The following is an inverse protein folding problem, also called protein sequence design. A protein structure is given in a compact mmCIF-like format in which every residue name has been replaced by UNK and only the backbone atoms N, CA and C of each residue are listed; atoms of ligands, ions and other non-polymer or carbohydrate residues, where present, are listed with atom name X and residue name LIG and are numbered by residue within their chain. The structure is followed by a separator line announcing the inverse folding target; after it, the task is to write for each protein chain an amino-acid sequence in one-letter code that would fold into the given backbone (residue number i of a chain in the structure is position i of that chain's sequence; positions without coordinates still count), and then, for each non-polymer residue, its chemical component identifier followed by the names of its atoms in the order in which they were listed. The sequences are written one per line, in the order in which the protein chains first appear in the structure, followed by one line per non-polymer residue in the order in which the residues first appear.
data_IF_060977037600
#
_entry.id   IF_060977037600
#
_cell.length_a   1.000
_cell.length_b   1.000
_cell.length_c   1.000
_cell.angle_alpha   90.00
_cell.angle_beta   90.00
_cell.angle_gamma   90.00
#
_symmetry.space_group_name_H-M   'P 1'
#
loop_
_entity.id
_entity.type
_entity.pdbx_description
1 polymer ?
#
# COMPACT_ATOMS: atom_id res chain seq x y z
N UNK A 1 -13.79 26.34 25.17
CA UNK A 1 -12.40 26.94 25.35
C UNK A 1 -11.24 25.96 25.32
N UNK A 2 -10.32 25.81 24.12
CA UNK A 2 -9.82 26.52 23.62
C UNK A 2 -10.04 25.21 22.37
N UNK A 3 -10.67 25.75 20.87
CA UNK A 3 -10.82 25.49 19.65
C UNK A 3 -8.80 25.78 18.94
N UNK A 4 -8.20 25.13 19.87
CA UNK A 4 -6.67 25.29 18.74
C UNK A 4 -6.96 24.77 17.40
N UNK A 5 -7.00 26.65 16.77
CA UNK A 5 -7.24 26.22 15.37
C UNK A 5 -5.96 25.50 14.34
N UNK A 6 -6.16 24.57 14.12
CA UNK A 6 -5.45 23.79 13.35
C UNK A 6 -5.30 24.70 12.15
N UNK A 7 -4.14 25.65 11.60
CA UNK A 7 -3.95 27.09 10.97
C UNK A 7 -3.22 25.95 9.98
N UNK A 8 -3.51 25.92 8.79
CA UNK A 8 -2.48 25.25 7.69
C UNK A 8 -1.51 24.68 7.67
N UNK A 9 -1.65 23.55 7.46
CA UNK A 9 -1.42 22.06 7.15
C UNK A 9 0.07 22.49 5.75
N UNK A 10 0.89 23.07 6.58
CA UNK A 10 1.66 23.23 4.67
C UNK A 10 2.66 22.22 4.92
N UNK A 11 2.64 21.37 3.55
CA UNK A 11 3.40 20.05 3.00
C UNK A 11 4.22 20.55 2.55
N UNK A 12 5.23 19.95 2.03
CA UNK A 12 6.98 19.99 1.06
C UNK A 12 7.76 18.62 1.19
N UNK A 13 8.22 18.38 0.09
CA UNK A 13 9.03 17.67 -0.49
C UNK A 13 10.66 17.90 0.03
N UNK A 14 10.83 17.58 1.14
CA UNK A 14 12.69 17.25 1.37
C UNK A 14 13.42 16.21 1.10
N UNK A 15 14.81 16.70 0.34
CA UNK A 15 15.55 15.79 -0.15
C UNK A 15 17.05 16.03 1.12
N UNK A 16 16.90 14.35 0.95
CA UNK A 16 18.55 14.40 2.23
C UNK A 16 19.67 13.49 1.34
N UNK A 17 20.50 13.94 1.06
CA UNK A 17 21.91 13.37 0.90
C UNK A 17 22.09 12.63 1.67
N UNK A 18 22.38 11.32 1.70
CA UNK A 18 23.22 10.38 2.30
C UNK A 18 24.76 9.80 1.83
N UNK A 19 25.49 10.54 2.57
CA UNK A 19 26.87 9.68 1.83
C UNK A 19 27.23 8.76 2.63
N UNK A 20 27.55 7.66 2.05
CA UNK A 20 28.13 6.56 2.42
C UNK A 20 29.50 6.55 2.86
N UNK A 21 30.66 6.12 3.72
CA UNK A 21 31.83 5.67 2.98
C UNK A 21 31.94 4.64 2.76
N UNK A 22 31.16 3.63 2.71
CA UNK A 22 31.22 2.18 2.61
C UNK A 22 30.71 1.99 1.05
N UNK A 23 29.81 2.68 0.57
CA UNK A 23 29.36 2.95 -1.16
C UNK A 23 29.56 3.60 -1.97
N UNK A 24 30.10 3.29 -3.13
CA UNK A 24 30.77 4.23 -4.00
C UNK A 24 29.63 4.95 -4.68
N UNK A 25 29.34 5.74 -4.26
CA UNK A 25 28.12 6.98 -4.99
C UNK A 25 27.20 7.34 -3.12
N UNK A 26 27.03 8.85 -3.49
CA UNK A 26 26.16 9.60 -2.55
C UNK A 26 24.51 9.14 -3.41
N UNK A 27 23.51 8.78 -2.29
CA UNK A 27 22.22 8.67 -2.72
C UNK A 27 21.48 9.81 -2.37
N UNK A 28 20.56 9.90 -2.73
CA UNK A 28 19.31 11.24 -2.60
C UNK A 28 18.20 10.01 -1.89
N UNK A 29 17.82 10.83 -0.98
CA UNK A 29 15.82 10.12 -0.13
C UNK A 29 15.08 11.23 -0.06
N UNK A 30 13.66 11.31 -0.52
CA UNK A 30 12.96 11.47 -0.46
C UNK A 30 11.77 11.62 0.70
N UNK A 31 11.18 12.49 1.50
CA UNK A 31 10.27 12.68 2.37
C UNK A 31 9.37 13.78 2.59
N UNK A 32 8.08 13.34 2.42
CA UNK A 32 7.13 14.30 2.53
C UNK A 32 6.81 14.94 3.85
N UNK A 33 6.56 16.05 4.38
CA UNK A 33 6.97 16.57 5.60
C UNK A 33 5.43 17.56 5.41
N UNK A 34 5.44 17.52 6.73
CA UNK A 34 4.40 18.86 7.72
C UNK A 34 4.96 19.46 8.26
N UNK A 35 4.79 20.82 8.33
CA UNK A 35 4.90 21.80 8.78
C UNK A 35 3.48 22.22 9.88
N UNK A 36 3.71 22.32 11.33
CA UNK A 36 2.60 22.62 12.02
C UNK A 36 3.52 23.72 13.17
N UNK A 37 2.22 24.57 13.57
CA UNK A 37 3.14 25.70 14.32
C UNK A 37 2.09 25.03 15.98
N UNK A 38 3.09 24.95 17.23
CA UNK A 38 2.69 24.59 18.17
C UNK A 38 3.23 26.02 18.99
N UNK A 39 2.43 26.56 19.97
CA UNK A 39 2.73 27.67 20.90
C UNK A 39 3.69 28.59 20.40
N UNK A 40 3.51 28.79 19.04
CA UNK A 40 4.62 29.41 18.31
C UNK A 40 6.16 29.61 17.84
N UNK A 41 6.11 27.79 18.10
CA UNK A 41 7.20 27.22 17.75
C UNK A 41 6.86 26.45 16.40
N UNK A 42 7.54 26.41 15.31
CA UNK A 42 7.57 25.22 13.99
C UNK A 42 7.95 24.17 14.25
N UNK A 43 7.03 22.97 14.03
CA UNK A 43 7.70 21.81 14.53
C UNK A 43 6.81 21.09 13.13
N UNK A 44 8.83 20.46 12.32
CA UNK A 44 8.89 19.07 11.21
C UNK A 44 8.04 18.29 11.64
N UNK A 45 7.32 17.23 11.06
CA UNK A 45 6.39 15.81 10.98
C UNK A 45 7.17 15.75 9.99
N UNK A 46 7.82 14.24 9.57
CA UNK A 46 7.81 13.39 8.38
C UNK A 46 6.30 12.51 8.34
N UNK A 47 5.81 13.42 7.41
CA UNK A 47 4.67 12.44 6.89
C UNK A 47 4.51 10.95 6.09
N UNK A 48 4.92 11.03 5.19
CA UNK A 48 5.52 10.05 4.52
C UNK A 48 6.93 9.76 3.99
N UNK A 49 7.30 8.78 4.07
CA UNK A 49 9.15 7.88 2.86
C UNK A 49 8.34 7.89 1.80
N UNK A 50 9.01 8.70 0.68
CA UNK A 50 9.10 8.52 -0.46
C UNK A 50 9.92 7.77 -0.99
N UNK A 51 10.90 7.59 -0.68
CA UNK A 51 12.06 6.74 -1.10
C UNK A 51 13.65 7.41 -1.63
N UNK A 52 14.18 6.06 -2.21
CA UNK A 52 15.29 6.96 -3.27
C UNK A 52 14.54 6.86 -4.94
N UNK A 53 13.37 6.00 -4.54
CA UNK A 53 13.42 5.89 -6.25
C UNK A 53 12.11 7.07 -6.96
N UNK A 54 11.90 8.33 -6.06
CA UNK A 54 10.96 9.05 -6.27
C UNK A 54 11.47 9.99 -7.57
N UNK A 55 10.80 10.22 -8.58
CA UNK A 55 11.23 10.32 -9.20
C UNK A 55 9.83 11.15 -10.29
N UNK A 56 10.74 13.16 -9.59
CA UNK A 56 9.06 13.73 -9.82
C UNK A 56 10.01 15.11 -9.86
N UNK A 57 9.95 15.93 -10.94
CA UNK A 57 10.48 16.97 -11.20
C UNK A 57 10.07 17.61 -10.39
N UNK A 58 11.20 18.92 -9.60
CA UNK A 58 11.70 19.68 -8.50
C UNK A 58 10.18 20.67 -8.72
N UNK A 59 10.04 20.90 -9.63
CA UNK A 59 8.94 22.29 -10.38
C UNK A 59 7.49 21.73 -10.24
N UNK A 60 7.52 20.10 -10.10
CA UNK A 60 6.26 19.79 -9.31
C UNK A 60 5.75 19.33 -8.64
N UNK A 61 6.83 19.39 -7.65
CA UNK A 61 6.62 18.70 -5.93
C UNK A 61 5.69 19.97 -5.72
N UNK A 62 5.47 21.18 -5.73
CA UNK A 62 4.40 22.41 -5.00
C UNK A 62 2.70 21.68 -5.36
N UNK A 63 2.88 21.80 -6.71
CA UNK A 63 1.36 21.23 -7.20
C UNK A 63 1.38 19.72 -6.98
N UNK A 64 1.96 18.87 -6.93
CA UNK A 64 2.11 17.62 -6.14
C UNK A 64 1.53 17.45 -4.29
N UNK A 65 2.39 18.14 -3.62
CA UNK A 65 1.73 18.41 -2.23
C UNK A 65 0.78 19.25 -2.19
N UNK A 66 0.51 20.10 -3.04
CA UNK A 66 -0.89 20.60 -2.74
C UNK A 66 -1.99 19.92 -2.96
N UNK A 67 -1.86 19.04 -4.19
CA UNK A 67 -2.83 17.73 -4.65
C UNK A 67 -3.06 17.15 -3.28
N UNK A 68 -2.08 16.87 -3.14
CA UNK A 68 -2.42 15.62 -1.57
C UNK A 68 -2.90 16.16 -1.19
N UNK A 69 -2.96 17.15 -0.16
CA UNK A 69 -3.25 18.33 1.32
C UNK A 69 -4.93 18.43 0.90
N UNK A 70 -4.78 18.66 -0.57
CA UNK A 70 -6.72 18.63 -1.15
C UNK A 70 -7.24 17.42 -0.60
N UNK A 71 -6.34 16.37 -1.10
CA UNK A 71 -7.53 14.85 -0.95
C UNK A 71 -7.65 15.05 0.15
N UNK A 72 -6.95 15.07 1.38
CA UNK A 72 -6.34 14.77 2.85
C UNK A 72 -7.78 15.33 3.35
N UNK A 73 -7.68 17.09 3.58
CA UNK A 73 -8.38 17.98 3.70
C UNK A 73 -10.25 17.85 3.07
N UNK A 74 -9.93 17.38 2.42
CA UNK A 74 -11.45 16.33 1.66
C UNK A 74 -12.36 18.24 1.43
N UNK A 75 -11.61 19.08 1.03
CA UNK A 75 -11.61 20.44 0.25
C UNK A 75 -11.72 20.49 -1.29
N UNK A 76 -12.90 20.51 -1.47
CA UNK A 76 -12.60 21.12 -2.77
C UNK A 76 -12.49 22.46 -2.92
N UNK A 77 -11.03 22.50 -3.09
CA UNK A 77 -10.31 23.75 -3.20
C UNK A 77 -11.00 24.45 -4.47
N UNK A 78 -11.16 25.61 -4.23
CA UNK A 78 -11.77 27.02 -5.00
C UNK A 78 -11.05 27.17 -6.54
N UNK A 79 -9.63 26.55 -6.20
CA UNK A 79 -8.70 26.29 -7.55
C UNK A 79 -8.27 24.82 -7.49
N UNK A 80 -8.98 24.05 -9.01
CA UNK A 80 -8.67 22.32 -9.09
C UNK A 80 -6.95 22.94 -9.39
N UNK A 81 -5.96 21.62 -8.70
CA UNK A 81 -4.79 21.67 -9.30
C UNK A 81 -4.95 20.88 -10.39
N UNK A 82 -4.96 21.16 -11.89
CA UNK A 82 -4.62 19.85 -12.62
C UNK A 82 -3.32 19.35 -12.63
N UNK A 83 -3.16 18.12 -12.19
CA UNK A 83 -2.23 17.66 -12.53
C UNK A 83 -2.10 16.36 -14.07
N UNK A 84 -1.21 16.00 -14.54
CA UNK A 84 -1.05 14.94 -15.33
C UNK A 84 -1.60 13.64 -14.92
N UNK A 85 -1.71 12.95 -15.68
CA UNK A 85 -2.77 11.83 -14.93
C UNK A 85 -1.60 10.93 -14.33
N UNK A 86 0.02 10.88 -14.48
CA UNK A 86 0.67 10.09 -13.66
C UNK A 86 0.85 10.79 -11.80
N UNK A 87 0.55 12.06 -11.98
CA UNK A 87 1.32 12.90 -10.54
C UNK A 87 -0.03 12.97 -10.06
N UNK A 88 -1.30 13.12 -10.63
CA UNK A 88 -2.59 12.68 -10.05
C UNK A 88 -2.49 11.45 -9.12
N UNK A 89 -2.35 10.25 -10.21
CA UNK A 89 -2.28 8.96 -9.51
C UNK A 89 -0.88 8.59 -8.11
N UNK A 90 0.12 9.44 -8.65
CA UNK A 90 1.21 9.76 -7.41
C UNK A 90 0.18 10.42 -6.03
N UNK A 91 -0.57 11.54 -6.55
CA UNK A 91 -0.73 12.47 -5.49
C UNK A 91 -2.15 11.43 -4.88
N UNK A 92 -3.03 10.87 -5.50
CA UNK A 92 -3.96 10.02 -4.57
C UNK A 92 -3.09 8.79 -4.37
N UNK A 93 -2.35 8.13 -4.65
CA UNK A 93 -1.80 7.10 -3.95
C UNK A 93 -1.15 7.56 -2.42
N UNK A 94 -0.48 8.88 -2.68
CA UNK A 94 0.20 9.17 -1.30
C UNK A 94 -0.54 9.54 -0.41
N UNK A 95 -2.04 10.30 -0.85
CA UNK A 95 -2.81 10.42 0.43
C UNK A 95 -3.75 9.09 0.89
N UNK A 96 -3.82 8.02 0.27
CA UNK A 96 -4.63 6.67 0.17
C UNK A 96 -3.40 6.18 1.66
N UNK A 97 -1.80 6.28 1.21
CA UNK A 97 -1.03 5.85 1.97
C UNK A 97 -1.08 6.30 3.46
N UNK A 98 -0.96 7.78 3.27
CA UNK A 98 -1.59 8.13 4.78
C UNK A 98 -2.56 8.07 5.50
N UNK A 99 -3.93 8.19 4.85
CA UNK A 99 -5.02 7.60 5.77
C UNK A 99 -4.91 6.30 6.07
N UNK A 100 -4.49 5.38 5.70
CA UNK A 100 -4.52 3.88 5.90
C UNK A 100 -3.01 4.16 7.35
N UNK A 101 -2.28 5.04 7.16
CA UNK A 101 -1.77 4.71 8.35
C UNK A 101 -2.09 5.35 9.60
N UNK A 102 -2.55 6.41 9.46
CA UNK A 102 -3.60 7.29 10.43
C UNK A 102 -4.65 6.45 11.10
N UNK A 103 -5.26 4.97 10.19
CA UNK A 103 -6.19 4.28 10.92
C UNK A 103 -5.72 3.61 11.92
N UNK A 104 -4.61 3.34 11.36
CA UNK A 104 -3.88 1.94 12.48
C UNK A 104 -3.56 2.43 13.82
N UNK A 105 -3.37 3.86 14.46
CA UNK A 105 -3.36 4.53 15.36
C UNK A 105 -4.89 4.97 16.53
N UNK A 106 -5.72 4.36 15.44
CA UNK A 106 -6.67 4.65 16.73
C UNK A 106 -6.90 3.52 17.86
N UNK A 107 -6.35 3.95 18.77
CA UNK A 107 -6.60 2.94 20.17
C UNK A 107 -8.01 3.33 20.32
N UNK A 108 -8.73 2.17 20.62
CA UNK A 108 -10.07 2.15 21.08
C UNK A 108 -10.10 3.06 22.28
N UNK A 109 -10.00 4.72 22.25
CA UNK A 109 -10.44 6.10 22.79
C UNK A 109 -11.92 5.88 22.67
N UNK A 110 -12.42 6.05 22.91
CA UNK A 110 -14.55 6.45 23.41
C UNK A 110 -14.90 5.35 22.41
N UNK A 111 -15.47 4.08 22.91
CA UNK A 111 -16.26 3.25 22.30
C UNK A 111 -17.91 3.87 21.96
N UNK A 112 -18.07 5.32 22.22
CA UNK A 112 -19.85 5.82 22.35
C UNK A 112 -19.85 7.68 21.01
N UNK A 113 -18.63 7.35 20.82
CA UNK A 113 -19.26 8.69 19.32
C UNK A 113 -19.76 8.10 18.19
N UNK A 114 -21.55 8.41 17.95
CA UNK A 114 -22.16 8.00 17.11
C UNK A 114 -21.48 9.21 16.52
N UNK A 115 -21.10 8.88 14.75
CA UNK A 115 -21.28 9.97 14.15
C UNK A 115 -22.08 9.43 13.00
N UNK A 116 -22.80 10.71 12.64
CA UNK A 116 -23.69 10.66 11.23
C UNK A 116 -23.03 10.92 10.33
N UNK A 117 -22.85 10.33 8.98
CA UNK A 117 -21.85 10.25 7.81
C UNK A 117 -23.28 10.46 6.74
N UNK A 118 -23.06 11.28 6.11
CA UNK A 118 -23.51 11.77 5.33
C UNK A 118 -23.00 10.92 3.56
N UNK A 119 -23.74 9.80 3.23
CA UNK A 119 -23.36 9.23 2.20
C UNK A 119 -23.30 9.32 0.97
N UNK A 120 -23.85 10.63 0.81
CA UNK A 120 -24.04 11.70 -0.96
C UNK A 120 -22.36 12.06 -0.85
N UNK A 121 -21.72 12.61 0.57
CA UNK A 121 -20.64 13.00 0.29
C UNK A 121 -19.96 12.67 0.37
N UNK A 122 -19.61 11.07 0.39
CA UNK A 122 -18.56 10.12 0.19
C UNK A 122 -17.87 9.86 -0.53
N UNK A 123 -16.74 10.58 -0.75
CA UNK A 123 -15.51 10.28 -1.24
C UNK A 123 -14.97 8.88 -1.40
N UNK A 124 -14.72 8.65 -2.89
CA UNK A 124 -13.97 7.41 -3.06
C UNK A 124 -12.24 7.90 -3.23
N UNK A 125 -11.66 7.17 -2.37
CA UNK A 125 -10.26 7.55 -2.25
C UNK A 125 -9.64 5.94 -2.75
N UNK A 126 -8.90 6.06 -4.28
CA UNK A 126 -8.14 4.57 -4.67
C UNK A 126 -8.96 3.67 -4.76
N UNK A 127 -10.20 3.19 -5.60
CA UNK A 127 -11.39 2.26 -5.18
C UNK A 127 -10.62 0.83 -6.00
N UNK A 128 -10.70 -0.07 -5.35
CA UNK A 128 -9.99 -1.01 -5.90
C UNK A 128 -11.13 -2.42 -5.78
N UNK A 129 -10.63 -3.67 -6.40
CA UNK A 129 -11.64 -4.64 -6.76
C UNK A 129 -11.67 -5.30 -5.60
N UNK A 130 -12.42 -6.40 -4.62
CA UNK A 130 -12.34 -7.19 -4.45
C UNK A 130 -13.06 -8.29 -4.44
N UNK A 131 -12.69 -9.06 -4.92
CA UNK A 131 -13.65 -10.44 -5.55
C UNK A 131 -12.83 -11.46 -5.65
N UNK A 132 -12.07 -12.04 -6.96
CA UNK A 132 -11.50 -12.90 -6.77
C UNK A 132 -9.92 -13.29 -5.68
N UNK A 133 -9.24 -11.58 -5.35
CA UNK A 133 -8.75 -11.42 -4.30
C UNK A 133 -9.20 -12.27 -3.12
N UNK A 134 -10.52 -12.01 -2.54
CA UNK A 134 -10.55 -12.73 -1.29
C UNK A 134 -11.19 -13.75 -1.59
N UNK A 135 -11.43 -14.51 -2.43
CA UNK A 135 -12.13 -16.22 -2.58
C UNK A 135 -10.38 -16.58 -2.80
N UNK A 136 -9.30 -16.19 -3.20
CA UNK A 136 -8.25 -16.84 -3.46
C UNK A 136 -7.92 -16.86 -2.03
N UNK A 137 -7.20 -15.59 -1.19
CA UNK A 137 -6.90 -15.67 -0.30
C UNK A 137 -7.71 -17.15 1.21
N UNK A 138 -8.81 -16.98 0.75
CA UNK A 138 -9.43 -17.99 1.35
C UNK A 138 -9.16 -19.41 1.58
N UNK A 139 -9.24 -19.59 -0.12
CA UNK A 139 -8.43 -20.61 -0.60
C UNK A 139 -6.87 -20.94 0.19
N UNK A 140 -6.23 -20.00 0.01
CA UNK A 140 -4.81 -20.05 0.40
C UNK A 140 -4.69 -20.39 1.87
N UNK A 141 -5.48 -19.70 2.99
CA UNK A 141 -5.48 -19.88 4.17
C UNK A 141 -6.52 -21.06 4.58
N UNK A 142 -7.63 -22.08 3.74
CA UNK A 142 -7.77 -22.80 4.08
C UNK A 142 -6.79 -24.53 3.19
N UNK A 143 -6.08 -24.23 2.73
CA UNK A 143 -5.21 -25.16 2.05
C UNK A 143 -3.92 -25.10 3.24
N UNK A 144 -3.36 -23.85 3.98
CA UNK A 144 -2.26 -23.64 4.62
C UNK A 144 -0.85 -23.49 3.76
N UNK A 145 -1.27 -22.96 2.56
CA UNK A 145 -0.43 -22.55 1.96
C UNK A 145 0.80 -21.46 1.90
N UNK A 146 0.10 -20.13 2.81
CA UNK A 146 0.70 -19.36 3.44
C UNK A 146 1.96 -19.68 4.81
N UNK A 147 1.18 -20.74 5.35
CA UNK A 147 1.88 -21.43 6.53
C UNK A 147 3.24 -21.99 5.92
N UNK A 148 2.32 -22.72 4.96
CA UNK A 148 3.90 -23.28 4.43
C UNK A 148 5.22 -22.75 3.61
N UNK A 149 4.63 -21.55 2.80
CA UNK A 149 5.75 -20.38 2.31
C UNK A 149 6.52 -19.93 3.67
N UNK A 150 5.78 -19.45 4.79
CA UNK A 150 6.50 -19.41 5.72
C UNK A 150 7.45 -20.59 6.11
N UNK A 151 7.53 -21.47 6.45
CA UNK A 151 8.04 -22.45 7.04
C UNK A 151 8.99 -22.88 5.80
N UNK A 152 8.96 -22.31 4.64
CA UNK A 152 10.03 -22.39 3.38
C UNK A 152 10.96 -21.21 3.76
N UNK A 153 10.89 -20.29 4.55
CA UNK A 153 11.75 -19.52 5.03
C UNK A 153 10.86 -18.11 4.01
N UNK A 154 10.11 -17.95 3.60
CA UNK A 154 9.77 -17.12 2.94
C UNK A 154 9.45 -15.83 3.79
N UNK A 155 10.07 -14.64 3.66
CA UNK A 155 9.96 -13.35 4.55
C UNK A 155 8.78 -12.34 3.62
N UNK A 156 8.51 -11.22 4.76
CA UNK A 156 7.08 -10.90 4.38
C UNK A 156 6.51 -9.98 2.81
N UNK A 157 7.99 -9.43 2.26
CA UNK A 157 7.80 -9.08 1.18
C UNK A 157 7.51 -10.16 -0.02
N UNK A 158 8.43 -11.64 0.14
CA UNK A 158 8.33 -12.38 -0.46
C UNK A 158 7.16 -13.34 -0.49
N UNK A 159 6.37 -13.28 0.78
CA UNK A 159 5.24 -13.77 0.79
C UNK A 159 4.07 -13.12 0.09
N UNK A 160 3.77 -11.49 -0.05
CA UNK A 160 3.41 -10.52 -0.41
C UNK A 160 3.66 -11.16 -1.81
N UNK A 161 4.95 -11.03 -2.52
CA UNK A 161 5.21 -11.32 -4.44
C UNK A 161 4.14 -12.78 -4.51
N UNK A 162 4.56 -13.74 -3.63
CA UNK A 162 4.68 -15.08 -4.09
C UNK A 162 2.56 -14.80 -4.09
N UNK A 163 2.08 -15.12 -2.88
CA UNK A 163 0.74 -14.20 -3.30
C UNK A 163 -0.07 -13.41 -4.17
N UNK A 164 0.73 -12.56 -4.19
CA UNK A 164 0.81 -11.72 -5.27
C UNK A 164 0.64 -12.44 -7.13
N UNK A 165 1.70 -12.90 -7.47
CA UNK A 165 1.75 -13.69 -8.49
C UNK A 165 0.22 -14.71 -8.55
N UNK A 166 0.26 -15.48 -7.47
CA UNK A 166 -0.76 -17.01 -7.29
C UNK A 166 -2.09 -16.49 -7.81
N UNK A 167 -2.52 -15.22 -6.87
CA UNK A 167 -3.71 -14.83 -7.25
C UNK A 167 -3.91 -13.83 -8.65
N UNK A 168 -2.82 -12.95 -9.03
CA UNK A 168 -3.09 -12.94 -10.31
C UNK A 168 -3.50 -14.27 -11.22
N UNK A 169 -2.68 -15.07 -11.07
CA UNK A 169 -2.88 -16.09 -12.42
C UNK A 169 -4.23 -16.67 -11.94
N UNK A 170 -4.95 -16.65 -10.77
CA UNK A 170 -6.21 -16.47 -10.93
C UNK A 170 -7.22 -15.68 -10.88
N UNK A 171 -6.80 -14.64 -11.59
CA UNK A 171 -7.93 -13.28 -11.55
C UNK A 171 -7.35 -12.65 -12.88
N UNK A 172 -6.88 -13.51 -14.07
CA UNK A 172 -6.00 -13.52 -15.31
C UNK A 172 -5.15 -12.27 -15.49
N UNK A 173 -4.55 -12.20 -14.95
CA UNK A 173 -2.69 -11.42 -15.41
C UNK A 173 -1.79 -12.69 -15.83
N UNK A 174 -1.54 -12.50 -17.38
CA UNK A 174 -0.91 -13.42 -18.34
C UNK A 174 0.86 -13.19 -17.76
N UNK A 175 1.39 -11.88 -17.30
CA UNK A 175 2.54 -11.84 -17.08
C UNK A 175 3.23 -11.39 -15.57
N UNK A 176 4.14 -11.13 -15.24
CA UNK A 176 4.86 -10.65 -13.77
C UNK A 176 4.30 -8.93 -14.18
N UNK A 177 4.93 -8.11 -15.18
CA UNK A 177 4.47 -6.80 -15.88
C UNK A 177 3.00 -6.78 -15.26
N UNK A 178 2.00 -7.20 -16.18
CA UNK A 178 0.55 -6.98 -15.78
C UNK A 178 0.09 -7.29 -14.73
N UNK A 179 0.87 -8.23 -13.79
CA UNK A 179 0.26 -8.64 -12.24
C UNK A 179 0.69 -7.65 -11.82
N UNK A 180 1.76 -6.95 -12.02
CA UNK A 180 2.30 -5.69 -11.67
C UNK A 180 1.69 -4.77 -10.99
N UNK A 181 0.90 -4.09 -12.23
CA UNK A 181 0.12 -3.15 -12.90
C UNK A 181 -1.11 -3.52 -12.32
N UNK A 182 -1.89 -4.98 -12.10
CA UNK A 182 -3.08 -5.52 -11.45
C UNK A 182 -2.87 -4.82 -9.89
N UNK A 183 -1.74 -5.25 -9.40
CA UNK A 183 -1.69 -5.27 -8.41
C UNK A 183 -1.57 -3.96 -7.58
N UNK A 184 -0.61 -3.10 -8.33
CA UNK A 184 -0.97 -1.78 -8.46
C UNK A 184 -1.99 -0.57 -8.82
N UNK A 185 -3.20 -0.81 -9.58
CA UNK A 185 -4.07 -0.03 -10.09
C UNK A 185 -5.41 -0.71 -9.94
N UNK A 186 -5.54 -2.15 -9.63
CA UNK A 186 -6.96 -2.86 -9.62
C UNK A 186 -7.42 -3.52 -8.65
N UNK A 187 -6.40 -4.05 -7.86
CA UNK A 187 -6.58 -5.50 -7.16
C UNK A 187 -6.84 -4.54 -5.75
N UNK A 188 -7.43 -5.03 -4.49
CA UNK A 188 -7.51 -4.99 -3.52
C UNK A 188 -6.77 -6.03 -2.31
N UNK A 189 -5.84 -7.11 -3.04
CA UNK A 189 -4.99 -7.91 -2.46
C UNK A 189 -4.26 -7.33 -1.54
N UNK A 190 -3.47 -6.25 -1.77
CA UNK A 190 -2.37 -5.57 -0.72
C UNK A 190 -3.29 -5.26 0.40
N UNK A 191 -4.94 -4.48 0.21
CA UNK A 191 -5.42 -3.97 1.72
C UNK A 191 -5.90 -5.25 2.26
N UNK A 192 -6.12 -6.56 1.88
CA UNK A 192 -6.47 -7.41 2.55
C UNK A 192 -5.40 -8.30 3.19
N UNK A 193 -4.21 -8.52 2.85
CA UNK A 193 -2.91 -8.60 3.71
C UNK A 193 -2.12 -7.35 4.00
N UNK A 194 -2.30 -6.20 4.11
CA UNK A 194 -2.05 -5.49 4.30
C UNK A 194 -0.42 -4.91 3.84
N UNK A 195 -0.13 -5.27 3.25
CA UNK A 195 0.81 -4.67 1.96
C UNK A 195 0.52 -3.78 0.90
N UNK A 196 1.81 -2.56 0.67
CA UNK A 196 1.57 -1.71 0.06
C UNK A 196 2.47 -2.47 -1.23
N UNK A 197 1.64 -2.52 -2.46
CA UNK A 197 2.12 -3.22 -3.57
C UNK A 197 2.84 -2.00 -4.58
N UNK A 198 2.57 -0.72 -4.23
CA UNK A 198 3.06 0.71 -5.01
C UNK A 198 4.88 0.47 -4.65
N UNK A 199 5.24 -0.12 -3.46
CA UNK A 199 6.15 0.11 -3.16
C UNK A 199 6.93 -1.45 -3.87
N UNK A 200 6.45 -2.33 -3.99
CA UNK A 200 7.03 -3.37 -4.72
C UNK A 200 7.76 -2.74 -6.36
N UNK A 201 9.17 -3.29 -6.25
CA UNK A 201 9.70 -3.14 -7.34
C UNK A 201 9.24 -4.83 -8.29
N UNK A 202 9.65 -4.39 -9.63
CA UNK A 202 8.81 -5.43 -10.11
C UNK A 202 9.69 -6.84 -10.55
N UNK A 203 10.85 -6.74 -10.59
CA UNK A 203 11.83 -7.30 -10.49
C UNK A 203 11.53 -8.73 -9.70
N UNK A 204 11.34 -8.26 -8.02
CA UNK A 204 10.68 -9.28 -7.19
C UNK A 204 9.36 -9.70 -7.25
N UNK A 205 8.68 -9.82 -8.60
CA UNK A 205 7.46 -10.61 -8.64
C UNK A 205 8.95 -11.79 -9.66
N UNK A 206 9.17 -11.46 -10.59
CA UNK A 206 10.21 -12.68 -11.14
C UNK A 206 11.30 -13.49 -10.12
N UNK A 207 11.76 -12.86 -9.31
CA UNK A 207 12.55 -13.83 -8.41
C UNK A 207 11.76 -14.63 -7.71
N UNK A 208 10.53 -14.23 -7.36
CA UNK A 208 9.84 -14.85 -6.48
C UNK A 208 9.53 -16.16 -7.38
N UNK A 209 9.10 -15.78 -8.20
CA UNK A 209 8.94 -17.02 -9.11
C UNK A 209 9.49 -18.15 -9.36
N UNK A 210 10.98 -17.50 -9.74
CA UNK A 210 12.22 -18.67 -9.18
C UNK A 210 12.10 -19.47 -7.88
N UNK A 211 12.08 -18.88 -7.01
CA UNK A 211 11.84 -18.93 -5.64
C UNK A 211 10.29 -19.92 -5.46
N UNK A 212 9.56 -19.91 -5.61
CA UNK A 212 8.10 -20.91 -5.65
C UNK A 212 8.91 -21.91 -6.74
N UNK A 213 9.34 -21.80 -7.70
CA UNK A 213 10.02 -22.66 -8.82
C UNK A 213 10.89 -24.20 -7.58
N UNK A 214 11.80 -23.37 -6.88
CA UNK A 214 12.38 -24.17 -6.34
C UNK A 214 12.03 -25.22 -5.58
N UNK A 215 10.99 -24.74 -4.94
CA UNK A 215 10.20 -25.53 -4.19
C UNK A 215 9.22 -26.11 -4.77
N UNK A 216 8.71 -26.48 -6.03
CA UNK A 216 7.63 -26.70 -6.69
C UNK A 216 7.47 -28.04 -5.69
N UNK A 217 8.16 -29.13 -5.34
CA UNK A 217 7.90 -30.62 -5.63
C UNK A 217 6.74 -30.42 -3.60
N UNK A 218 7.74 -29.48 -3.05
CA UNK A 218 7.32 -29.59 -1.50
C UNK A 218 6.04 -28.60 -1.16
N UNK A 219 5.95 -28.11 -2.19
CA UNK A 219 4.55 -26.76 -2.34
C UNK A 219 3.48 -28.11 -2.94
N UNK A 220 3.68 -28.66 -3.91
CA UNK A 220 2.68 -29.55 -4.60
C UNK A 220 2.14 -30.66 -3.85
N UNK A 221 3.44 -31.19 -3.36
CA UNK A 221 2.96 -32.71 -2.00
C UNK A 221 1.82 -31.90 -1.17
N UNK A 222 2.53 -30.81 -0.58
CA UNK A 222 1.61 -30.00 0.45
C UNK A 222 0.00 -29.65 0.17
N UNK A 223 -0.22 -28.96 -1.04
CA UNK A 223 -1.72 -29.00 -1.27
C UNK A 223 -1.83 -30.36 -1.79
N UNK A 224 -1.77 -31.06 -2.56
CA UNK A 224 -2.42 -32.29 -2.72
C UNK A 224 -2.73 -32.65 -1.47
N UNK A 225 -1.76 -32.78 -0.58
CA UNK A 225 -2.53 -33.56 0.89
C UNK A 225 -3.30 -32.83 1.39
N UNK A 226 -3.58 -31.29 1.22
CA UNK A 226 -4.39 -30.62 2.26
C UNK A 226 -6.00 -30.68 1.58
N UNK A 227 -5.79 -30.77 -0.34
CA UNK A 227 -6.91 -30.71 -0.60
C UNK A 227 -7.97 -32.09 -0.65
N UNK A 228 -6.66 -33.22 -0.84
CA UNK A 228 -7.18 -34.66 -0.23
C UNK A 228 -7.54 -34.43 1.14
N UNK A 229 -7.18 -33.72 1.98
CA UNK A 229 -7.88 -33.72 3.31
C UNK A 229 -9.03 -32.80 3.58
N UNK A 230 -9.37 -32.14 2.64
CA UNK A 230 -10.49 -30.78 2.40
C UNK A 230 -11.90 -31.59 1.77
N UNK A 231 -11.14 -33.00 0.61
CA UNK A 231 -12.21 -33.13 0.03
C UNK A 231 -13.21 -34.24 1.17
N UNK A 232 -12.15 -34.87 1.07
CA UNK A 232 -12.48 -36.65 2.04
C UNK A 232 -13.26 -35.82 3.53
N UNK A 233 -13.28 -34.62 3.69
CA UNK A 233 -14.00 -34.17 5.47
C UNK A 233 -15.69 -34.61 5.15
N UNK A 234 -16.15 -35.30 5.97
CA UNK A 234 -17.61 -35.77 5.71
C UNK A 234 -18.06 -34.50 6.31
N UNK A 235 -19.70 -33.83 5.29
CA UNK A 235 -20.02 -32.56 5.67
C UNK A 235 -20.82 -32.61 6.74
N UNK A 236 -19.96 -31.74 7.89
CA UNK A 236 -20.67 -31.37 9.14
C UNK A 236 -22.07 -30.75 8.45
N UNK A 237 -22.85 -31.08 8.36
CA UNK A 237 -24.18 -30.43 8.56
C UNK A 237 -24.78 -30.41 9.68
#
# INVERSE_FOLDING_TARGET
MDHKVRHAKNMYIRCTSTSSSKAKGSYYTYRLVETERIDGKVKQRTVLNLGRHFNVAKDDWKALTGRISQILESQDSLLAIELNVELEQMAQNYAARIISSCSSHTTHSSLSAHYSINPDEMKLIRPRRVGVEHLALHAITQLGLDQKLKALGFNQPQMAAALGNIVARMAYPTSELATHHWLQQISGLGELINYHYDEMPLERLYRISDQLWKHKDALEKHLYQQERNLLLRPAVI
#
